data_IF_989200685941
#
_entry.id   IF_989200685941
#
_cell.length_a   1.000
_cell.length_b   1.000
_cell.length_c   1.000
_cell.angle_alpha   90.00
_cell.angle_beta   90.00
_cell.angle_gamma   90.00
#
_symmetry.space_group_name_H-M   'P 1'
#
loop_
_entity.id
_entity.type
_entity.pdbx_description
1 polymer ?
#
# COMPACT_ATOMS: atom_id res chain seq x y z
N UNK A 1 19.32 -11.42 8.40
CA UNK A 1 21.12 -11.01 8.34
C UNK A 1 20.42 -9.35 8.04
N UNK A 2 20.81 -8.35 8.82
CA UNK A 2 20.76 -6.78 8.17
C UNK A 2 21.72 -6.09 6.81
N UNK A 3 21.04 -5.61 6.13
CA UNK A 3 21.84 -5.27 4.85
C UNK A 3 22.07 -6.45 3.59
N UNK A 4 21.10 -7.15 3.80
CA UNK A 4 20.91 -8.13 2.54
C UNK A 4 19.85 -7.69 1.72
N UNK A 5 20.08 -7.40 0.72
CA UNK A 5 18.55 -6.96 -0.69
C UNK A 5 18.32 -8.27 -0.46
N UNK A 6 16.68 -8.42 -0.02
CA UNK A 6 15.73 -9.40 -0.67
C UNK A 6 14.96 -9.19 -1.14
N UNK A 7 13.90 -9.95 -2.34
CA UNK A 7 12.54 -9.57 -2.85
C UNK A 7 11.75 -8.74 -1.75
N UNK A 8 11.92 -8.84 -0.45
CA UNK A 8 10.86 -8.56 0.58
C UNK A 8 11.15 -7.07 0.84
N UNK A 9 12.62 -7.03 0.88
CA UNK A 9 13.26 -5.49 0.89
C UNK A 9 12.72 -4.75 -0.05
N UNK A 10 12.71 -5.50 -1.37
CA UNK A 10 12.69 -4.70 -2.40
C UNK A 10 11.05 -4.75 -3.16
N UNK A 11 10.37 -5.26 -2.68
CA UNK A 11 8.83 -4.89 -2.74
C UNK A 11 8.43 -3.67 -1.58
N UNK A 12 9.04 -3.59 -0.16
CA UNK A 12 8.91 -2.72 0.80
C UNK A 12 9.24 -1.58 -0.22
N UNK A 13 10.56 -1.60 -0.73
CA UNK A 13 11.18 -0.14 -0.41
C UNK A 13 9.91 0.51 -1.95
N UNK A 14 9.68 -0.09 -3.04
CA UNK A 14 9.31 0.07 -4.15
C UNK A 14 7.81 0.76 -3.38
N UNK A 15 7.10 0.26 -2.36
CA UNK A 15 6.26 0.66 -1.58
C UNK A 15 6.10 2.04 -1.19
N UNK A 16 6.88 2.17 -0.72
CA UNK A 16 7.05 3.51 0.54
C UNK A 16 7.67 4.28 -0.16
N UNK A 17 8.62 3.93 -1.71
CA UNK A 17 8.84 5.23 -2.53
C UNK A 17 7.78 5.85 -2.93
N UNK A 18 6.70 4.67 -3.54
CA UNK A 18 5.36 5.20 -4.41
C UNK A 18 4.24 6.19 -3.18
N UNK A 19 4.30 5.47 -2.33
CA UNK A 19 3.84 6.60 -1.09
C UNK A 19 4.51 7.95 -0.66
N UNK A 20 5.49 7.89 -0.41
CA UNK A 20 6.24 9.23 -0.51
C UNK A 20 6.27 10.18 -1.62
N UNK A 21 6.09 9.70 -2.65
CA UNK A 21 5.82 10.33 -4.27
C UNK A 21 4.17 10.38 -4.02
N UNK A 22 3.45 9.94 -3.64
CA UNK A 22 2.10 10.57 -3.69
C UNK A 22 1.74 11.54 -2.51
N UNK A 23 2.31 11.91 -1.19
CA UNK A 23 2.72 12.57 -0.25
C UNK A 23 3.35 14.07 -0.95
N UNK A 24 4.33 13.81 -2.29
CA UNK A 24 4.89 15.11 -2.75
C UNK A 24 3.96 15.42 -3.81
N UNK A 25 3.18 15.48 -4.35
CA UNK A 25 2.49 15.13 -5.84
C UNK A 25 0.99 15.39 -5.36
N UNK A 26 0.58 16.89 -4.66
CA UNK A 26 -1.08 16.46 -4.11
C UNK A 26 -1.59 17.20 -5.68
N UNK A 27 -1.23 17.78 -6.64
CA UNK A 27 -2.02 17.73 -7.86
C UNK A 27 -3.33 16.50 -8.58
N UNK A 28 -3.13 15.30 -7.85
CA UNK A 28 -3.96 14.01 -8.01
C UNK A 28 -4.89 13.82 -6.79
N UNK A 29 -5.89 12.94 -7.11
CA UNK A 29 -6.90 12.80 -6.00
C UNK A 29 -5.96 11.16 -5.68
N UNK A 30 -5.88 11.17 -4.32
CA UNK A 30 -5.02 10.37 -3.52
C UNK A 30 -5.49 8.95 -3.26
N UNK A 31 -6.49 8.66 -3.79
CA UNK A 31 -8.30 8.07 -3.83
C UNK A 31 -7.74 7.02 -5.24
N UNK A 32 -7.63 7.87 -6.33
CA UNK A 32 -8.00 7.24 -8.09
C UNK A 32 -6.07 6.27 -7.75
N UNK A 33 -4.81 7.37 -6.95
CA UNK A 33 -3.82 6.84 -7.47
C UNK A 33 -3.27 5.62 -6.73
N UNK A 34 -3.86 5.66 -5.45
CA UNK A 34 -3.91 4.09 -4.56
C UNK A 34 -4.68 2.73 -5.30
N UNK A 35 -5.40 3.04 -6.36
CA UNK A 35 -5.94 1.75 -7.16
C UNK A 35 -5.76 1.46 -8.00
N UNK A 36 -4.74 2.57 -8.72
CA UNK A 36 -3.80 2.38 -9.60
C UNK A 36 -2.63 1.85 -9.34
N UNK A 37 -1.96 1.93 -8.32
CA UNK A 37 -0.04 1.71 -7.27
C UNK A 37 0.12 -0.11 -7.60
N UNK A 38 -1.18 -0.98 -7.33
CA UNK A 38 -0.93 -2.17 -7.77
C UNK A 38 0.02 -2.78 -8.54
N UNK A 39 -0.86 -2.07 -9.76
CA UNK A 39 -0.41 -2.32 -11.22
C UNK A 39 0.78 -1.93 -11.84
N UNK A 40 0.99 -0.50 -11.44
CA UNK A 40 2.31 0.20 -11.24
C UNK A 40 3.83 -0.87 -10.70
N UNK A 41 3.28 -1.20 -9.44
CA UNK A 41 4.06 -1.92 -8.46
C UNK A 41 4.38 -3.67 -9.22
N UNK A 42 3.71 -4.46 -9.82
CA UNK A 42 3.21 -5.54 -10.41
C UNK A 42 3.03 -5.28 -11.64
N UNK A 43 3.19 -5.01 -12.43
CA UNK A 43 3.12 -4.59 -14.10
C UNK A 43 3.17 -5.77 -14.97
N UNK A 44 2.65 -6.51 -15.70
CA UNK A 44 2.52 -7.64 -16.97
C UNK A 44 1.40 -8.47 -15.97
N UNK A 45 1.63 -9.80 -16.42
CA UNK A 45 0.49 -11.23 -16.43
C UNK A 45 1.24 -11.89 -15.33
N UNK A 46 2.66 -11.97 -15.29
CA UNK A 46 3.37 -12.91 -14.11
C UNK A 46 3.82 -12.44 -13.32
N UNK A 47 3.66 -13.37 -11.70
CA UNK A 47 3.84 -12.53 -10.40
C UNK A 47 5.50 -13.01 -10.55
N UNK A 48 6.16 -11.68 -10.21
CA UNK A 48 7.36 -11.56 -9.95
C UNK A 48 8.22 -11.99 -8.47
N UNK A 49 7.32 -12.28 -7.39
CA UNK A 49 7.69 -12.31 -6.58
C UNK A 49 7.39 -13.36 -5.49
N UNK A 50 5.92 -14.17 -6.24
CA UNK A 50 5.06 -15.25 -6.09
C UNK A 50 4.89 -15.55 -7.35
N UNK A 51 3.66 -16.69 -7.12
CA UNK A 51 3.44 -17.62 -8.38
C UNK A 51 2.27 -17.02 -8.97
N UNK A 52 1.62 -16.42 -8.50
CA UNK A 52 0.34 -15.39 -9.05
C UNK A 52 -0.06 -13.72 -8.74
N UNK A 53 -0.16 -13.15 -9.76
CA UNK A 53 -0.32 -11.94 -10.28
C UNK A 53 -1.55 -11.24 -9.12
N UNK A 54 -2.46 -11.50 -9.42
CA UNK A 54 -3.61 -11.15 -8.15
C UNK A 54 -3.38 -11.47 -7.10
N UNK A 55 -2.58 -12.16 -6.48
CA UNK A 55 -2.64 -12.44 -4.93
C UNK A 55 -1.53 -11.42 -4.61
N UNK A 56 -0.02 -11.09 -5.40
CA UNK A 56 0.44 -10.06 -5.17
C UNK A 56 -0.05 -8.52 -5.49
N UNK A 57 -1.17 -8.31 -6.65
CA UNK A 57 -1.15 -6.67 -5.86
C UNK A 57 -2.37 -6.69 -5.06
N UNK A 58 -3.16 -7.69 -4.20
CA UNK A 58 -4.16 -7.83 -3.30
C UNK A 58 -3.16 -7.13 -2.19
N UNK A 59 -2.29 -8.24 -2.21
CA UNK A 59 -0.73 -7.83 -0.54
C UNK A 59 0.08 -6.53 -0.97
N UNK A 60 0.22 -5.76 -1.82
CA UNK A 60 0.72 -4.91 -2.71
C UNK A 60 -0.36 -3.86 -1.90
N UNK A 61 -1.69 -4.17 -1.86
CA UNK A 61 -3.13 -2.86 -1.89
C UNK A 61 -3.13 -2.91 -0.28
N UNK A 62 -3.12 -3.95 0.36
CA UNK A 62 -3.11 -3.90 1.85
C UNK A 62 -2.03 -3.11 2.65
N UNK A 63 -0.45 -4.05 2.44
CA UNK A 63 0.08 -2.82 2.47
C UNK A 63 0.52 -1.38 2.05
N UNK A 64 -0.19 -0.71 0.96
CA UNK A 64 -0.47 0.26 0.66
C UNK A 64 -1.23 0.68 1.78
N UNK A 65 -2.27 0.39 2.15
CA UNK A 65 -3.22 0.74 3.21
C UNK A 65 -2.48 0.91 4.53
N UNK A 66 -1.66 0.03 4.92
CA UNK A 66 -1.20 0.21 6.31
C UNK A 66 0.02 1.10 6.21
N UNK A 67 0.78 1.61 4.68
CA UNK A 67 1.66 2.75 5.16
C UNK A 67 0.86 3.76 5.06
N UNK A 68 -0.43 3.79 4.45
CA UNK A 68 -1.20 5.14 4.69
C UNK A 68 -1.87 5.44 5.95
N UNK A 69 -1.28 4.32 7.08
CA UNK A 69 -1.78 4.37 8.46
C UNK A 69 -3.31 3.85 8.39
N UNK A 70 -3.93 3.11 7.06
CA UNK A 70 -5.02 2.59 7.37
C UNK A 70 -4.85 1.03 7.71
N UNK A 71 -6.36 0.75 8.17
CA UNK A 71 -6.49 -0.78 8.87
C UNK A 71 -6.37 -1.81 7.92
N UNK A 72 -5.12 -2.74 8.15
CA UNK A 72 -5.57 -3.88 7.36
C UNK A 72 -7.63 -4.85 7.16
N UNK A 73 -7.57 -4.88 6.17
CA UNK A 73 -8.13 -5.38 5.68
C UNK A 73 -8.01 -6.97 5.53
N UNK A 74 -9.61 -7.70 5.89
CA UNK A 74 -9.60 -9.23 5.67
C UNK A 74 -9.84 -9.41 3.90
N UNK A 75 -9.27 -10.45 3.58
CA UNK A 75 -9.51 -10.97 2.00
C UNK A 75 -10.87 -11.13 2.05
N UNK A 76 -11.53 -11.46 3.00
CA UNK A 76 -13.52 -12.28 3.12
C UNK A 76 -13.88 -10.51 3.20
N UNK A 77 -13.55 -9.50 2.90
CA UNK A 77 -13.90 -8.05 2.87
C UNK A 77 -14.13 -8.07 1.89
N UNK A 78 -14.71 -7.58 1.02
CA UNK A 78 -15.01 -6.77 -0.50
C UNK A 78 -14.94 -4.91 -0.27
N UNK A 79 -13.67 -4.32 -0.03
CA UNK A 79 -13.67 -2.64 0.07
C UNK A 79 -12.50 -2.46 -1.10
N UNK A 80 -12.72 -1.04 -1.94
CA UNK A 80 -11.78 -0.37 -2.47
C UNK A 80 -10.52 -0.10 -1.67
N UNK A 81 -9.27 -0.31 -1.79
CA UNK A 81 -8.24 -0.02 -1.49
C UNK A 81 -8.02 1.32 -0.62
N UNK A 82 -8.61 2.17 -1.70
CA UNK A 82 -9.19 3.43 -1.09
C UNK A 82 -10.02 4.48 0.19
N UNK A 83 -10.44 2.71 0.40
CA UNK A 83 -11.83 2.97 1.26
C UNK A 83 -11.16 3.71 2.89
N UNK A 84 -12.00 4.86 3.45
CA UNK A 84 -11.47 5.28 4.60
C UNK A 84 -10.20 6.32 4.56
N UNK A 85 -9.86 6.68 3.09
CA UNK A 85 -8.66 7.55 2.97
C UNK A 85 -8.77 8.66 3.49
N UNK A 86 -10.40 9.45 3.16
CA UNK A 86 -10.59 11.12 3.37
C UNK A 86 -10.26 11.13 4.93
N UNK A 87 -10.70 9.90 5.80
CA UNK A 87 -10.24 10.00 7.23
C UNK A 87 -9.41 10.20 7.45
N UNK A 88 -8.31 9.00 6.80
CA UNK A 88 -6.83 9.63 7.00
C UNK A 88 -6.05 10.66 6.40
N UNK A 89 -6.86 11.24 5.72
CA UNK A 89 -6.21 12.45 5.02
C UNK A 89 -6.29 14.08 4.99
N UNK A 90 -6.46 13.92 6.36
CA UNK A 90 -6.51 15.08 7.55
C UNK A 90 -5.16 15.50 8.45
N UNK A 91 -5.47 16.82 7.63
CA UNK A 91 -4.09 17.92 8.76
C UNK A 91 -4.16 16.79 10.24
N UNK A 92 -4.72 17.01 10.72
CA UNK A 92 -5.00 16.58 12.16
C UNK A 92 -5.61 15.32 12.30
N UNK A 93 -5.17 14.14 13.08
CA UNK A 93 -5.23 13.29 12.92
C UNK A 93 -5.08 12.60 14.51
N UNK A 94 -6.36 12.55 15.34
CA UNK A 94 -6.11 11.54 16.86
C UNK A 94 -5.49 10.40 17.07
N UNK A 95 -4.85 9.81 18.00
CA UNK A 95 -4.44 8.79 18.31
C UNK A 95 -5.31 7.58 18.48
N UNK A 96 -5.23 6.91 17.13
CA UNK A 96 -6.28 5.42 17.51
C UNK A 96 -5.93 3.90 17.91
N UNK A 97 -6.16 3.41 19.35
CA UNK A 97 -5.47 2.04 19.64
C UNK A 97 -6.00 1.20 18.56
N UNK A 98 -5.30 0.25 18.10
CA UNK A 98 -3.83 0.03 18.16
C UNK A 98 -2.81 0.44 18.01
N UNK A 99 -1.52 0.88 18.27
CA UNK A 99 -0.16 1.86 17.58
C UNK A 99 0.20 0.97 16.91
N UNK A 100 0.04 -0.30 16.03
CA UNK A 100 0.89 -1.16 15.48
C UNK A 100 0.04 -1.44 14.18
N UNK A 101 0.87 -0.98 12.96
CA UNK A 101 0.64 -1.18 11.62
C UNK A 101 2.29 -1.66 11.03
N UNK A 102 3.01 -2.61 11.10
CA UNK A 102 4.32 -3.04 11.31
C UNK A 102 4.28 -3.48 9.52
N UNK A 103 4.90 -2.76 8.32
CA UNK A 103 5.28 -3.23 6.97
C UNK A 103 6.18 -3.96 6.97
#
# INVERSE_FOLDING_TARGET
MRGVETRIQEIRHKIFTEVARMAYHTEWPVKDRMEALPYKIIPGEKGNFRNDVFLERAIVGERLRLAMGLPYRSAAEHSPISDGIEAADKDETYYTPPLINVI
#
